data_IF_540179595640
#
_entry.id   IF_540179595640
#
_cell.length_a   1.000
_cell.length_b   1.000
_cell.length_c   1.000
_cell.angle_alpha   90.00
_cell.angle_beta   90.00
_cell.angle_gamma   90.00
#
_symmetry.space_group_name_H-M   'P 1'
#
loop_
_entity.id
_entity.type
_entity.pdbx_description
1 polymer ?
#
# COMPACT_ATOMS: atom_id res chain seq x y z
N UNK A 1 -27.28 -33.19 -14.96
CA UNK A 1 -27.28 -32.38 -13.99
C UNK A 1 -25.97 -32.16 -13.47
N UNK A 2 -24.84 -31.31 -14.20
CA UNK A 2 -23.23 -30.73 -14.33
C UNK A 2 -23.60 -29.63 -14.76
N UNK A 3 -23.89 -28.71 -14.07
CA UNK A 3 -23.52 -26.94 -14.78
C UNK A 3 -24.30 -26.13 -13.70
N UNK A 4 -23.38 -26.71 -12.51
CA UNK A 4 -23.27 -25.29 -11.01
C UNK A 4 -22.02 -25.33 -10.74
N UNK A 5 -21.15 -25.63 -11.38
CA UNK A 5 -19.75 -25.46 -11.12
C UNK A 5 -19.11 -24.61 -11.91
N UNK A 6 -19.64 -23.66 -12.78
CA UNK A 6 -19.22 -22.49 -13.36
C UNK A 6 -20.06 -21.32 -13.17
N UNK A 7 -20.52 -21.23 -11.74
CA UNK A 7 -20.99 -20.34 -11.34
C UNK A 7 -19.95 -18.91 -10.20
N UNK A 8 -19.68 -18.24 -12.19
CA UNK A 8 -19.18 -16.80 -11.49
C UNK A 8 -18.46 -16.83 -10.27
N UNK A 9 -17.15 -16.86 -11.18
CA UNK A 9 -15.81 -16.03 -10.06
C UNK A 9 -16.18 -14.66 -10.46
N UNK A 10 -17.28 -14.09 -9.96
CA UNK A 10 -17.97 -13.08 -9.74
C UNK A 10 -16.80 -12.29 -9.10
N UNK A 11 -16.28 -11.16 -9.72
CA UNK A 11 -14.94 -9.87 -8.96
C UNK A 11 -15.61 -10.48 -7.31
N UNK A 12 -14.73 -11.48 -6.75
CA UNK A 12 -14.61 -11.43 -5.75
C UNK A 12 -14.01 -9.27 -4.90
N UNK A 13 -15.04 -8.63 -4.69
CA UNK A 13 -14.66 -7.31 -3.94
C UNK A 13 -13.11 -7.79 -3.48
N UNK A 14 -11.64 -6.41 -4.04
CA UNK A 14 -10.49 -6.00 -3.62
C UNK A 14 -10.28 -6.45 -2.11
N UNK A 15 -11.36 -6.49 -1.79
CA UNK A 15 -11.73 -5.86 -0.11
C UNK A 15 -11.71 -7.37 1.15
N UNK A 16 -12.78 -8.42 0.31
CA UNK A 16 -13.16 -9.54 1.46
C UNK A 16 -12.19 -10.60 1.86
N UNK A 17 -11.74 -10.47 2.91
CA UNK A 17 -10.71 -11.09 3.48
C UNK A 17 -11.16 -12.49 4.25
N UNK A 18 -10.63 -13.82 4.11
CA UNK A 18 -11.26 -15.43 4.13
C UNK A 18 -11.27 -15.22 5.42
N UNK A 19 -12.67 -15.59 5.81
CA UNK A 19 -12.87 -15.80 7.22
C UNK A 19 -11.90 -16.83 8.27
N UNK A 20 -11.30 -17.78 7.23
CA UNK A 20 -10.80 -18.61 7.88
C UNK A 20 -9.07 -17.61 8.24
N UNK A 21 -8.69 -16.99 7.58
CA UNK A 21 -7.34 -16.26 8.12
C UNK A 21 -7.92 -15.15 9.12
N UNK A 22 -8.91 -14.57 9.15
CA UNK A 22 -9.38 -13.57 10.78
C UNK A 22 -11.10 -13.96 10.68
N UNK A 23 -11.33 -14.02 12.16
CA UNK A 23 -13.00 -14.46 12.19
C UNK A 23 -13.66 -13.33 12.39
N UNK A 24 -13.01 -12.23 12.27
CA UNK A 24 -13.39 -10.65 12.43
C UNK A 24 -14.07 -10.55 10.92
N UNK A 25 -13.24 -11.42 10.05
CA UNK A 25 -13.65 -10.64 8.59
C UNK A 25 -15.66 -10.42 8.49
N UNK A 26 -15.94 -11.31 9.48
CA UNK A 26 -17.47 -11.46 9.54
C UNK A 26 -18.04 -9.91 9.77
N UNK A 27 -17.16 -8.73 10.10
CA UNK A 27 -17.93 -7.50 10.98
C UNK A 27 -16.60 -6.37 11.39
N UNK A 28 -16.82 -5.52 10.44
CA UNK A 28 -15.62 -4.83 10.53
C UNK A 28 -15.26 -3.66 9.17
N UNK A 29 -14.44 -3.01 9.36
CA UNK A 29 -14.14 -2.52 7.55
C UNK A 29 -12.71 -3.17 7.26
N UNK A 30 -12.74 -3.96 6.07
CA UNK A 30 -11.21 -4.71 5.75
C UNK A 30 -11.02 -4.37 4.58
N UNK A 31 -11.54 -3.45 4.17
CA UNK A 31 -11.07 -2.44 2.92
C UNK A 31 -10.01 -2.25 2.49
N UNK A 32 -9.19 -2.83 1.77
CA UNK A 32 -7.64 -2.98 1.39
C UNK A 32 -7.89 -2.20 -0.04
N UNK A 33 -6.93 -0.98 0.19
CA UNK A 33 -6.77 0.28 -1.06
C UNK A 33 -5.11 -0.14 -1.40
N UNK A 34 -4.55 -1.26 -1.75
CA UNK A 34 -3.06 -1.42 -2.01
C UNK A 34 -2.93 -0.45 -3.01
N UNK A 35 -3.28 -0.04 -4.19
CA UNK A 35 -3.31 0.96 -5.13
C UNK A 35 -3.44 2.77 -4.47
N UNK A 36 -4.40 2.81 -3.47
CA UNK A 36 -4.39 4.09 -3.27
C UNK A 36 -3.31 4.34 -1.99
N UNK A 37 -3.01 3.43 -1.18
CA UNK A 37 -1.63 3.39 0.01
C UNK A 37 -0.22 3.57 -0.52
N UNK A 38 -0.34 2.99 -2.09
CA UNK A 38 0.91 3.52 -2.87
C UNK A 38 0.76 4.63 -3.49
N UNK A 39 0.02 5.26 -3.90
CA UNK A 39 -0.23 6.34 -4.64
C UNK A 39 0.23 7.56 -3.07
N UNK A 40 -0.74 7.70 -2.18
CA UNK A 40 -0.15 8.41 -1.22
C UNK A 40 1.05 8.12 -0.14
N UNK A 41 1.65 6.98 -0.50
CA UNK A 41 2.95 7.03 0.07
C UNK A 41 3.63 7.64 -1.09
N UNK A 42 3.76 7.77 -2.49
CA UNK A 42 4.88 8.45 -3.28
C UNK A 42 4.79 9.95 -2.98
N UNK A 43 2.87 10.69 -2.93
CA UNK A 43 2.35 11.86 -2.60
C UNK A 43 3.39 12.29 -1.46
N UNK A 44 3.45 11.41 -0.64
CA UNK A 44 4.07 12.21 0.52
C UNK A 44 5.21 12.35 0.85
N UNK A 45 6.05 11.52 -0.13
CA UNK A 45 7.66 11.39 -0.24
C UNK A 45 7.43 12.09 -0.80
N UNK A 46 6.82 12.98 -2.12
CA UNK A 46 7.32 14.38 -2.97
C UNK A 46 7.08 15.21 -2.11
N UNK A 47 5.96 15.35 -1.33
CA UNK A 47 5.92 16.62 -0.47
C UNK A 47 7.26 16.76 0.40
N UNK A 48 7.34 15.69 1.09
CA UNK A 48 8.99 16.17 1.97
C UNK A 48 9.85 16.64 1.63
N UNK A 49 10.15 16.01 -0.57
CA UNK A 49 10.68 16.90 -1.04
C UNK A 49 10.89 18.33 -1.12
N UNK A 50 9.42 18.67 -1.73
CA UNK A 50 9.04 19.84 -1.75
C UNK A 50 9.52 20.65 -0.52
N UNK A 51 9.15 20.55 0.23
CA UNK A 51 9.28 21.10 1.58
C UNK A 51 11.02 21.47 1.76
N UNK A 52 11.78 20.72 0.98
CA UNK A 52 13.19 21.75 1.32
C UNK A 52 13.26 22.97 0.93
N UNK A 53 12.13 23.10 -0.16
CA UNK A 53 12.27 24.79 -0.51
C UNK A 53 11.31 25.55 0.39
N UNK A 54 11.82 26.25 0.97
CA UNK A 54 11.19 27.08 2.41
C UNK A 54 12.36 27.75 3.11
N UNK A 55 12.03 27.89 4.68
CA UNK A 55 12.38 28.81 5.56
C UNK A 55 13.22 28.04 6.14
N UNK A 56 14.27 26.97 5.62
CA UNK A 56 15.33 26.28 6.37
C UNK A 56 16.42 26.83 6.63
N UNK A 57 17.15 26.95 8.14
CA UNK A 57 18.02 28.11 8.14
C UNK A 57 19.24 26.83 8.60
N UNK A 58 19.11 25.69 9.24
CA UNK A 58 20.25 24.79 9.37
C UNK A 58 19.76 23.50 8.59
N UNK A 59 20.99 22.80 8.18
CA UNK A 59 20.88 21.69 7.81
C UNK A 59 20.22 20.00 8.13
N UNK A 60 19.57 20.26 9.28
CA UNK A 60 19.56 19.23 9.96
C UNK A 60 18.23 19.05 9.70
N UNK A 61 17.00 19.89 9.41
CA UNK A 61 15.82 19.59 8.55
C UNK A 61 16.10 18.97 7.56
N UNK A 62 16.76 19.62 6.88
CA UNK A 62 16.85 19.02 5.37
C UNK A 62 17.01 17.73 5.00
N UNK A 63 18.18 17.09 6.28
CA UNK A 63 18.72 15.60 6.33
C UNK A 63 17.66 15.28 6.80
N UNK A 64 16.37 15.19 7.73
CA UNK A 64 15.41 14.90 8.16
C UNK A 64 13.92 14.78 6.73
N UNK A 65 13.89 15.73 6.23
CA UNK A 65 12.87 15.31 4.74
C UNK A 65 13.57 14.90 3.99
N UNK A 66 14.96 14.38 3.41
CA UNK A 66 15.67 13.85 2.67
C UNK A 66 15.53 12.28 3.42
N UNK A 67 15.87 12.13 4.42
CA UNK A 67 15.83 10.90 4.84
C UNK A 67 14.59 10.17 4.85
N UNK A 68 13.66 10.72 5.76
CA UNK A 68 12.31 10.04 5.74
C UNK A 68 11.82 9.83 4.24
N UNK A 69 12.21 10.77 3.27
CA UNK A 69 11.71 10.55 1.79
C UNK A 69 12.22 9.41 1.45
N UNK A 70 13.45 9.21 1.28
CA UNK A 70 14.41 8.23 0.79
C UNK A 70 13.55 7.09 1.94
N UNK A 71 13.18 6.50 2.79
CA UNK A 71 12.72 5.74 3.68
C UNK A 71 11.80 5.23 2.95
N UNK A 72 10.63 5.53 2.58
CA UNK A 72 9.16 6.12 2.21
C UNK A 72 9.18 5.31 0.69
N UNK A 73 10.24 5.82 -0.33
CA UNK A 73 10.61 5.51 -1.50
C UNK A 73 11.17 4.16 -1.66
N UNK A 74 12.03 4.23 -0.87
CA UNK A 74 12.72 2.32 -0.36
C UNK A 74 11.71 1.66 -0.31
N UNK A 75 10.97 1.70 0.59
CA UNK A 75 9.63 0.91 1.12
C UNK A 75 8.74 0.68 0.45
N UNK A 76 8.31 1.50 -1.06
CA UNK A 76 7.21 1.40 -1.63
C UNK A 76 8.05 0.45 -2.69
N UNK A 77 9.34 0.88 -2.86
CA UNK A 77 10.10 -0.26 -4.19
C UNK A 77 9.85 -1.47 -3.67
N UNK A 78 10.25 -1.70 -2.26
CA UNK A 78 10.00 -3.28 -1.72
C UNK A 78 9.04 -3.91 -1.71
N UNK A 79 7.72 -2.82 -1.39
CA UNK A 79 6.09 -3.37 -1.70
C UNK A 79 6.23 -4.18 -2.87
N UNK A 80 6.25 -3.20 -3.88
CA UNK A 80 6.45 -3.30 -5.68
C UNK A 80 6.50 -4.31 -6.12
N UNK A 81 8.17 -4.90 -5.42
CA UNK A 81 8.77 -5.91 -5.54
C UNK A 81 8.36 -7.25 -4.90
N UNK A 82 7.91 -7.34 -3.41
CA UNK A 82 7.14 -8.49 -2.86
C UNK A 82 6.09 -8.69 -3.45
N UNK A 83 5.17 -7.95 -4.18
CA UNK A 83 4.03 -8.32 -5.06
C UNK A 83 4.23 -8.63 -6.18
N UNK A 84 5.34 -8.92 -7.02
CA UNK A 84 5.32 -9.54 -8.00
C UNK A 84 6.05 -10.63 -7.79
N UNK A 85 6.05 -10.77 -6.62
CA UNK A 85 6.40 -12.26 -6.02
C UNK A 85 5.54 -13.57 -4.72
N UNK A 86 4.71 -12.27 -4.83
CA UNK A 86 3.44 -12.56 -3.45
C UNK A 86 2.92 -14.32 -4.39
N UNK A 87 3.15 -14.48 -5.74
CA UNK A 87 2.55 -15.94 -5.76
C UNK A 87 3.56 -17.35 -5.72
N UNK A 88 4.77 -17.09 -5.40
CA UNK A 88 5.52 -18.28 -4.53
C UNK A 88 5.39 -18.25 -3.23
N UNK A 89 4.37 -17.78 -2.29
CA UNK A 89 3.60 -18.24 -1.01
C UNK A 89 2.83 -19.09 -1.48
#
# INVERSE_FOLDING_TARGET
MASKAVEKRGRVGVDTVDPRDEPSAEWGWHGSFPKATRIAGWLCAIILLVMLYGNHHGWTENLWLIGLSLLMMFGLVLDMRKQRTAWRK
#
